data_IF_053761515745
#
_entry.id   IF_053761515745
#
_cell.length_a   1.000
_cell.length_b   1.000
_cell.length_c   1.000
_cell.angle_alpha   90.00
_cell.angle_beta   90.00
_cell.angle_gamma   90.00
#
_symmetry.space_group_name_H-M   'P 1'
#
loop_
_entity.id
_entity.type
_entity.pdbx_description
1 polymer ?
#
# COMPACT_ATOMS: atom_id res chain seq x y z
N UNK A 1 0.02 2.92 9.29
CA UNK A 1 -0.67 2.34 8.99
C UNK A 1 -1.02 1.21 8.31
N UNK A 2 -0.46 2.05 6.64
CA UNK A 2 -0.31 0.95 5.76
C UNK A 2 -0.33 -0.65 6.01
N UNK A 3 1.19 -1.39 6.29
CA UNK A 3 1.08 -2.38 6.06
C UNK A 3 0.68 -3.30 7.03
N UNK A 4 0.11 -2.60 8.38
CA UNK A 4 -0.94 -3.59 9.15
C UNK A 4 -2.23 -3.95 8.53
N UNK A 5 -2.55 -3.52 7.43
CA UNK A 5 -4.15 -3.49 6.76
C UNK A 5 -3.97 -4.47 5.24
N UNK A 6 -2.64 -4.40 5.02
CA UNK A 6 -2.45 -5.33 3.96
C UNK A 6 -1.91 -6.33 4.89
N UNK A 7 -1.12 -6.57 5.48
CA UNK A 7 -0.92 -7.67 6.69
C UNK A 7 -1.64 -8.23 6.69
N UNK A 8 -3.38 -8.12 7.71
CA UNK A 8 -3.99 -8.59 8.06
C UNK A 8 -4.70 -9.15 6.82
N UNK A 9 -5.23 -8.46 5.63
CA UNK A 9 -5.77 -9.09 4.46
C UNK A 9 -4.93 -9.96 4.04
N UNK A 10 -3.31 -10.16 3.81
CA UNK A 10 -2.80 -11.31 3.11
C UNK A 10 -3.11 -12.34 4.14
N UNK A 11 -2.98 -12.62 5.67
CA UNK A 11 -3.38 -13.28 6.31
C UNK A 11 -4.52 -13.89 5.96
N UNK A 12 -5.01 -13.46 5.69
CA UNK A 12 -6.65 -14.55 5.28
C UNK A 12 -6.60 -15.36 4.13
N UNK A 13 -5.42 -14.76 2.94
CA UNK A 13 -4.94 -15.81 2.14
C UNK A 13 -3.84 -16.88 2.51
N UNK A 14 -3.55 -16.97 4.10
CA UNK A 14 -2.60 -17.58 3.89
C UNK A 14 -3.70 -18.93 5.13
N UNK A 15 -4.31 -18.43 5.72
CA UNK A 15 -5.42 -18.98 6.73
C UNK A 15 -7.01 -19.43 5.69
N UNK A 16 -6.24 -19.64 4.56
CA UNK A 16 -7.35 -20.56 3.09
C UNK A 16 -8.50 -19.74 3.06
N UNK A 17 -8.57 -18.32 4.16
CA UNK A 17 -9.80 -17.39 3.68
C UNK A 17 -9.91 -16.13 2.69
N UNK A 18 -9.00 -17.15 1.88
CA UNK A 18 -8.94 -15.77 0.60
C UNK A 18 -10.14 -15.28 -0.02
N UNK A 19 -10.88 -16.10 -0.40
CA UNK A 19 -12.25 -15.57 -1.01
C UNK A 19 -12.88 -14.50 -0.27
N UNK A 20 -12.95 -14.19 1.01
CA UNK A 20 -13.32 -13.31 1.96
C UNK A 20 -12.55 -12.09 2.58
N UNK A 21 -11.38 -12.50 1.30
CA UNK A 21 -10.61 -10.34 1.32
C UNK A 21 -11.20 -9.59 1.71
N UNK A 22 -12.62 -9.47 0.94
CA UNK A 22 -13.43 -7.77 1.21
C UNK A 22 -14.27 -7.76 1.74
N UNK A 23 -14.76 -9.21 2.67
CA UNK A 23 -15.62 -9.02 3.90
C UNK A 23 -15.57 -8.43 5.33
N UNK A 24 -15.62 -7.54 4.93
CA UNK A 24 -15.60 -6.21 6.31
C UNK A 24 -15.51 -7.06 7.53
N UNK A 25 -16.51 -7.44 7.74
CA UNK A 25 -17.10 -8.23 9.08
C UNK A 25 -15.78 -9.34 9.58
N UNK A 26 -15.25 -10.77 8.29
CA UNK A 26 -14.27 -11.43 8.53
C UNK A 26 -12.64 -10.36 8.67
N UNK A 27 -12.70 -9.61 7.88
CA UNK A 27 -11.45 -8.71 8.45
C UNK A 27 -11.63 -7.86 9.39
N UNK A 28 -12.58 -7.94 9.97
CA UNK A 28 -12.54 -7.16 10.93
C UNK A 28 -12.06 -7.72 12.36
N UNK A 29 -12.26 -9.32 12.41
CA UNK A 29 -12.10 -9.71 13.35
C UNK A 29 -10.85 -10.25 13.52
N UNK A 30 -10.33 -10.37 12.52
CA UNK A 30 -8.86 -10.87 12.68
C UNK A 30 -7.59 -9.65 12.67
N UNK A 31 -8.43 -8.59 12.14
CA UNK A 31 -7.46 -7.18 12.53
C UNK A 31 -7.83 -6.54 14.00
N UNK A 32 -8.83 -7.23 14.72
CA UNK A 32 -8.99 -6.89 16.36
C UNK A 32 -7.82 -7.92 17.02
N UNK A 33 -8.31 -9.64 16.42
CA UNK A 33 -7.25 -10.47 16.98
C UNK A 33 -5.77 -10.31 16.70
N UNK A 34 -5.62 -9.46 15.61
CA UNK A 34 -3.97 -8.95 15.40
C UNK A 34 -3.50 -7.54 16.26
N UNK A 35 -4.29 -7.07 16.87
CA UNK A 35 -3.93 -5.37 17.49
C UNK A 35 -3.79 -6.09 18.50
N UNK A 36 -4.23 -7.18 19.72
CA UNK A 36 -4.36 -7.30 20.91
C UNK A 36 -2.72 -6.99 21.68
N UNK A 37 -2.74 -6.52 22.25
CA UNK A 37 -3.58 -6.18 23.35
C UNK A 37 -3.97 -4.60 23.10
N UNK A 38 -3.51 -4.16 22.19
CA UNK A 38 -3.88 -2.96 21.86
C UNK A 38 -5.28 -2.55 20.84
N UNK A 39 -6.35 -1.53 21.03
CA UNK A 39 -7.05 -1.06 20.37
C UNK A 39 -7.24 -0.68 19.21
N UNK A 40 -7.72 -0.96 18.29
CA UNK A 40 -7.51 -0.28 16.80
C UNK A 40 -8.41 1.02 17.13
N UNK A 41 -7.73 2.37 17.53
CA UNK A 41 -8.25 3.53 17.56
C UNK A 41 -9.70 3.75 16.28
N UNK A 42 -9.76 3.68 15.15
CA UNK A 42 -10.45 3.91 13.97
C UNK A 42 -11.50 2.82 13.14
N UNK A 43 -11.29 1.76 14.56
CA UNK A 43 -12.40 0.46 13.57
C UNK A 43 -11.69 -0.08 12.82
N UNK A 44 -12.26 -1.19 12.36
CA UNK A 44 -12.06 -1.70 11.21
C UNK A 44 -11.94 -1.18 9.53
N UNK A 45 -10.32 -1.08 9.03
CA UNK A 45 -10.37 -0.59 7.94
C UNK A 45 -10.49 -1.73 6.47
N UNK A 46 -11.46 -1.09 5.73
CA UNK A 46 -11.44 -2.46 4.52
C UNK A 46 -10.21 -2.68 4.20
N UNK A 47 -10.38 -3.24 3.22
CA UNK A 47 -9.20 -3.61 1.93
C UNK A 47 -9.77 -3.09 0.69
N UNK A 48 -8.31 -2.25 0.24
CA UNK A 48 -8.95 -1.31 -0.95
C UNK A 48 -7.48 -1.91 -1.70
N UNK A 49 -7.19 -3.11 -1.74
CA UNK A 49 -5.62 -3.49 -2.50
C UNK A 49 -6.67 -4.43 -3.41
N UNK A 50 -5.68 -4.44 -4.89
CA UNK A 50 -6.45 -5.76 -5.86
C UNK A 50 -5.95 -6.98 -5.05
N UNK A 51 -6.51 -8.04 -5.95
CA UNK A 51 -6.50 -9.48 -5.42
C UNK A 51 -5.03 -9.70 -5.33
N UNK A 52 -4.25 -9.57 -7.06
CA UNK A 52 -2.91 -9.82 -6.94
C UNK A 52 -2.10 -9.05 -5.91
N UNK A 53 -2.05 -8.07 -5.23
CA UNK A 53 -1.21 -7.72 -4.44
C UNK A 53 -1.22 -8.40 -2.94
N UNK A 54 -2.50 -8.30 -2.50
CA UNK A 54 -2.91 -9.58 -1.29
C UNK A 54 -2.07 -11.06 -1.30
N UNK A 55 -2.32 -11.26 -2.42
CA UNK A 55 -1.66 -12.74 -2.93
C UNK A 55 -0.26 -12.60 -2.90
N UNK A 56 0.73 -11.64 -3.56
CA UNK A 56 1.79 -11.39 -3.59
C UNK A 56 2.52 -10.73 -2.10
N UNK A 57 1.58 -10.64 -1.18
CA UNK A 57 2.00 -10.50 0.48
C UNK A 57 1.88 -11.39 1.10
N UNK A 58 1.02 -12.71 0.39
CA UNK A 58 0.20 -13.64 1.13
C UNK A 58 1.90 -14.47 1.95
N UNK A 59 2.81 -14.60 1.40
CA UNK A 59 4.15 -15.40 1.75
C UNK A 59 4.63 -14.10 2.94
N UNK A 60 4.99 -13.22 2.76
CA UNK A 60 5.24 -12.20 4.17
C UNK A 60 4.03 -12.06 5.29
N UNK A 61 2.94 -12.87 4.97
CA UNK A 61 2.05 -12.03 6.07
C UNK A 61 1.69 -13.85 6.50
N UNK A 62 2.75 -14.75 6.18
CA UNK A 62 2.60 -15.79 6.82
C UNK A 62 3.74 -15.81 8.25
N UNK A 63 4.26 -15.16 8.08
CA UNK A 63 5.42 -14.79 9.15
C UNK A 63 4.90 -13.84 10.51
N UNK A 64 5.55 -14.42 11.53
CA UNK A 64 4.89 -13.17 12.89
C UNK A 64 5.08 -11.57 12.36
N UNK A 65 4.31 -10.77 12.74
CA UNK A 65 3.76 -9.54 11.99
C UNK A 65 5.05 -8.51 12.52
N UNK A 66 5.75 -8.64 13.51
CA UNK A 66 7.40 -7.75 13.42
C UNK A 66 8.11 -8.24 12.78
N UNK A 67 8.16 -9.47 12.24
CA UNK A 67 9.54 -9.85 11.18
C UNK A 67 8.57 -9.60 10.20
N UNK A 68 7.64 -9.74 9.75
CA UNK A 68 7.16 -9.06 8.05
C UNK A 68 6.90 -7.89 7.93
N UNK A 69 6.65 -7.18 9.08
CA UNK A 69 7.15 -5.65 8.65
C UNK A 69 8.54 -5.12 9.15
N UNK A 70 9.28 -5.62 9.38
CA UNK A 70 10.96 -5.62 9.27
C UNK A 70 11.35 -5.60 7.54
N UNK A 71 11.11 -6.58 7.57
CA UNK A 71 11.17 -7.33 6.02
C UNK A 71 10.63 -6.25 4.92
N UNK A 72 9.42 -5.88 4.92
CA UNK A 72 8.86 -4.68 4.19
C UNK A 72 9.54 -3.61 4.28
N UNK A 73 9.77 -3.04 5.70
CA UNK A 73 10.62 -1.98 6.02
C UNK A 73 11.92 -2.02 5.18
N UNK A 74 12.49 -2.81 5.32
CA UNK A 74 13.78 -3.54 4.36
C UNK A 74 14.11 -3.16 2.87
N UNK A 75 12.62 -3.97 2.65
CA UNK A 75 12.35 -3.87 0.67
C UNK A 75 11.93 -2.69 0.63
N UNK A 76 11.28 -1.61 1.10
CA UNK A 76 10.89 -0.37 0.80
C UNK A 76 12.30 0.55 0.70
N UNK A 77 12.88 0.18 2.18
CA UNK A 77 14.78 1.01 2.08
C UNK A 77 15.38 0.67 0.84
N UNK A 78 15.26 -0.52 0.58
CA UNK A 78 16.09 -0.94 -0.83
C UNK A 78 15.80 -0.24 -1.97
N UNK A 79 14.14 -0.17 -2.14
CA UNK A 79 13.55 0.29 -3.43
C UNK A 79 13.80 1.85 -3.88
N UNK A 80 13.76 2.47 -2.46
CA UNK A 80 13.82 3.93 -2.49
C UNK A 80 15.29 4.32 -2.80
N UNK A 81 16.90 3.09 -2.16
CA UNK A 81 17.72 3.79 -2.13
C UNK A 81 17.99 3.44 -3.76
N UNK A 82 17.49 2.37 -4.84
CA UNK A 82 17.93 2.32 -5.95
C UNK A 82 16.90 2.94 -7.04
N UNK A 83 15.99 3.38 -6.15
CA UNK A 83 15.10 4.53 -7.45
C UNK A 83 16.20 5.89 -7.44
N UNK A 84 15.96 6.36 -5.90
CA UNK A 84 16.93 7.25 -5.98
C UNK A 84 18.19 7.47 -6.54
N UNK A 85 18.88 6.48 -6.48
CA UNK A 85 20.36 6.65 -7.22
C UNK A 85 19.94 6.02 -9.34
N UNK A 86 19.21 5.93 -9.42
CA UNK A 86 18.39 6.21 -10.63
C UNK A 86 18.50 7.28 -10.79
N UNK A 87 17.29 8.04 -10.51
CA UNK A 87 17.45 9.07 -10.85
C UNK A 87 18.41 10.25 -10.71
N UNK A 88 18.98 10.23 -9.30
CA UNK A 88 20.60 11.04 -9.00
C UNK A 88 21.13 11.21 -10.38
N UNK A 89 21.42 9.43 -11.37
CA UNK A 89 22.37 9.18 -12.36
C UNK A 89 21.90 9.92 -13.65
N UNK A 90 20.46 10.31 -13.45
CA UNK A 90 19.97 10.30 -14.61
C UNK A 90 19.70 11.96 -14.79
N UNK A 91 19.81 12.66 -13.48
CA UNK A 91 19.62 14.34 -13.06
C UNK A 91 21.09 14.90 -13.57
N UNK A 92 22.09 14.49 -14.35
CA UNK A 92 23.65 15.31 -14.53
C UNK A 92 24.09 16.01 -13.48
N UNK A 93 23.65 15.77 -12.07
CA UNK A 93 24.18 16.65 -10.97
C UNK A 93 25.41 16.90 -10.49
N UNK A 94 25.77 18.03 -10.11
CA UNK A 94 27.18 18.56 -9.61
C UNK A 94 27.40 17.30 -8.10
N UNK A 95 28.55 17.18 -7.68
CA UNK A 95 29.09 16.66 -6.35
C UNK A 95 28.44 17.31 -5.10
N UNK A 96 28.20 18.50 -5.56
CA UNK A 96 27.49 19.14 -4.15
C UNK A 96 25.92 19.36 -4.15
N UNK A 97 25.43 18.90 -5.46
CA UNK A 97 24.03 19.04 -5.92
C UNK A 97 23.53 17.45 -5.35
N UNK A 98 24.45 16.49 -5.74
CA UNK A 98 24.23 15.24 -5.73
C UNK A 98 24.12 14.96 -3.95
N UNK A 99 25.49 15.21 -3.32
CA UNK A 99 25.45 15.71 -1.95
C UNK A 99 24.08 16.06 -1.11
N UNK A 100 23.58 17.15 -1.54
CA UNK A 100 22.27 18.03 -1.05
C UNK A 100 21.06 17.20 -1.50
N UNK A 101 21.18 16.71 -2.88
CA UNK A 101 20.31 15.50 -3.22
C UNK A 101 19.65 14.61 -2.53
N UNK A 102 20.82 13.56 -2.13
CA UNK A 102 20.83 12.68 -1.01
C UNK A 102 20.65 13.20 0.21
N UNK A 103 21.27 13.81 0.74
CA UNK A 103 20.55 14.75 2.14
C UNK A 103 19.14 14.98 2.33
N UNK A 104 18.40 15.52 1.22
CA UNK A 104 17.42 16.33 1.21
C UNK A 104 16.36 14.83 1.13
N UNK A 105 16.59 14.08 0.52
CA UNK A 105 15.66 12.72 0.06
C UNK A 105 15.30 12.07 0.84
N UNK A 106 16.65 11.43 1.84
CA UNK A 106 17.16 10.82 3.14
C UNK A 106 15.97 11.53 4.19
N UNK A 107 16.31 12.74 4.31
CA UNK A 107 15.50 13.65 5.15
C UNK A 107 13.71 13.91 5.14
N UNK A 108 13.31 14.00 4.07
CA UNK A 108 12.49 14.26 3.37
C UNK A 108 11.37 13.76 4.62
N UNK A 109 10.42 14.66 5.28
CA UNK A 109 9.58 13.95 6.15
C UNK A 109 8.60 12.93 4.98
N UNK A 110 8.14 12.82 3.61
CA UNK A 110 7.29 12.10 2.54
C UNK A 110 8.11 10.87 2.99
N UNK A 111 9.08 10.90 2.91
CA UNK A 111 9.93 9.24 2.90
C UNK A 111 10.12 8.83 4.03
N UNK A 112 10.27 9.72 5.13
CA UNK A 112 10.54 9.15 6.34
C UNK A 112 8.55 8.57 7.00
N UNK A 113 7.77 9.20 6.79
CA UNK A 113 6.46 8.96 6.71
C UNK A 113 6.02 7.59 6.09
N UNK A 114 6.32 7.62 4.56
CA UNK A 114 5.99 6.27 4.11
C UNK A 114 6.73 5.73 4.77
N UNK A 115 8.02 5.53 4.70
CA UNK A 115 8.64 4.04 5.42
C UNK A 115 8.10 3.70 6.83
N UNK A 116 7.50 4.83 7.70
CA UNK A 116 7.07 4.46 9.09
C UNK A 116 6.35 3.74 8.98
N UNK A 117 5.16 4.26 7.87
CA UNK A 117 3.66 3.83 7.73
C UNK A 117 3.09 2.56 6.65
N UNK A 118 4.68 2.04 6.07
CA UNK A 118 4.82 0.86 5.20
C UNK A 118 3.62 1.79 4.20
N UNK A 119 3.87 2.97 3.22
CA UNK A 119 3.21 3.50 2.41
C UNK A 119 3.27 2.56 0.76
N UNK A 120 2.38 2.51 -0.05
CA UNK A 120 2.91 1.79 -1.46
C UNK A 120 3.73 3.24 -1.90
N UNK A 121 3.73 4.23 -1.56
CA UNK A 121 4.29 5.39 -2.48
C UNK A 121 5.64 5.19 -2.67
N UNK A 122 6.63 4.36 -2.21
CA UNK A 122 7.75 4.29 -2.60
C UNK A 122 7.72 2.93 -3.38
N UNK A 123 6.90 1.83 -3.38
CA UNK A 123 6.68 1.02 -4.17
C UNK A 123 6.33 1.75 -5.79
N UNK A 124 5.41 2.56 -5.75
CA UNK A 124 4.93 3.52 -6.85
C UNK A 124 5.64 4.14 -7.65
N UNK A 125 6.53 5.16 -6.75
CA UNK A 125 7.81 5.79 -7.36
C UNK A 125 9.14 4.51 -7.98
N UNK A 126 9.85 3.85 -7.73
CA UNK A 126 10.53 2.96 -7.85
C UNK A 126 9.50 2.00 -9.22
N UNK A 127 8.76 1.68 -9.11
CA UNK A 127 7.73 1.51 -10.48
C UNK A 127 8.01 2.32 -11.34
N UNK A 128 7.82 3.76 -11.23
CA UNK A 128 7.80 4.81 -12.27
C UNK A 128 9.14 5.02 -12.76
N UNK A 129 10.14 4.88 -11.68
CA UNK A 129 11.55 5.35 -11.90
C UNK A 129 12.40 3.69 -13.15
N UNK A 130 11.59 2.58 -12.48
CA UNK A 130 12.15 1.43 -13.44
C UNK A 130 11.67 1.69 -15.00
N UNK A 131 10.59 2.20 -14.87
CA UNK A 131 9.68 2.04 -16.17
C UNK A 131 10.33 3.52 -16.87
N UNK A 132 10.72 4.57 -16.73
CA UNK A 132 11.61 5.33 -16.84
C UNK A 132 12.90 5.13 -17.65
N UNK A 133 13.86 4.28 -16.93
CA UNK A 133 15.17 3.87 -16.99
C UNK A 133 14.71 3.01 -18.14
N UNK A 134 13.96 1.74 -18.39
CA UNK A 134 13.78 1.09 -18.93
C UNK A 134 13.24 1.21 -20.26
N UNK A 135 12.63 2.59 -20.83
CA UNK A 135 12.12 3.42 -21.80
C UNK A 135 13.47 4.06 -22.57
N UNK A 136 14.12 4.97 -21.35
CA UNK A 136 15.21 5.45 -21.74
C UNK A 136 16.44 4.14 -22.21
N UNK A 137 16.70 3.44 -21.83
CA UNK A 137 17.23 2.12 -22.76
C UNK A 137 16.99 1.27 -23.63
N UNK A 138 16.14 1.64 -24.01
CA UNK A 138 14.86 0.79 -25.20
C UNK A 138 14.14 -0.14 -24.95
N UNK A 139 14.47 -0.84 -23.79
CA UNK A 139 13.76 -1.89 -22.91
C UNK A 139 11.93 -1.98 -22.99
N UNK A 140 11.41 -1.19 -24.00
CA UNK A 140 10.28 -1.00 -23.93
C UNK A 140 9.14 -2.11 -23.31
N UNK A 141 9.50 -3.02 -23.61
CA UNK A 141 8.34 -4.27 -23.01
C UNK A 141 8.26 -4.73 -21.64
N UNK A 142 9.50 -4.45 -21.61
CA UNK A 142 9.92 -4.58 -19.72
C UNK A 142 9.70 -3.46 -19.09
N UNK A 143 9.65 -2.06 -19.88
CA UNK A 143 8.79 -1.03 -19.07
C UNK A 143 7.18 -0.76 -19.00
N UNK A 144 6.76 -1.73 -19.62
CA UNK A 144 5.21 -1.70 -19.96
C UNK A 144 5.29 -2.93 -18.86
N UNK A 145 6.14 -4.17 -18.78
CA UNK A 145 5.82 -5.13 -17.55
C UNK A 145 5.19 -4.36 -16.31
N UNK A 146 6.47 -3.88 -16.08
CA UNK A 146 6.71 -2.90 -14.52
C UNK A 146 6.00 -2.29 -14.56
N UNK A 147 5.13 -1.73 -15.08
CA UNK A 147 4.06 -0.91 -15.24
C UNK A 147 2.80 -1.17 -15.02
N UNK A 148 2.45 -2.31 -14.80
CA UNK A 148 1.53 -3.11 -14.68
C UNK A 148 0.93 -3.41 -13.20
N UNK A 149 2.02 -3.53 -12.41
CA UNK A 149 2.34 -3.29 -11.17
C UNK A 149 1.56 -1.85 -10.47
N UNK A 150 1.77 -0.75 -11.35
CA UNK A 150 0.89 0.65 -10.95
C UNK A 150 -0.82 -0.29 -10.59
N UNK A 151 -1.30 -1.16 -11.09
CA UNK A 151 -2.67 -1.76 -11.18
C UNK A 151 -3.02 -1.56 -9.70
N UNK A 152 -2.26 -1.88 -8.51
CA UNK A 152 -2.17 -1.20 -6.83
C UNK A 152 -3.14 -0.40 -6.84
N UNK A 153 -2.72 1.32 -7.62
CA UNK A 153 -3.68 2.30 -7.60
C UNK A 153 -3.53 2.58 -8.75
N UNK A 154 -4.77 2.30 -9.88
CA UNK A 154 -4.97 2.38 -11.24
C UNK A 154 -5.09 4.27 -11.93
N UNK A 155 -5.73 4.74 -11.03
CA UNK A 155 -5.87 6.17 -11.08
C UNK A 155 -4.55 7.22 -11.32
N UNK A 156 -3.27 6.09 -11.44
CA UNK A 156 -1.91 7.07 -11.70
C UNK A 156 -1.77 6.39 -13.51
N UNK A 157 -2.37 4.97 -13.39
CA UNK A 157 -1.80 4.69 -15.09
C UNK A 157 -2.18 5.52 -16.51
N UNK A 158 -3.55 6.54 -16.08
CA UNK A 158 -4.36 7.02 -17.13
C UNK A 158 -3.60 7.67 -18.34
N UNK A 159 -3.09 9.07 -17.23
CA UNK A 159 -1.87 9.92 -18.18
C UNK A 159 -0.19 8.89 -18.54
N UNK A 160 0.07 8.04 -17.96
CA UNK A 160 1.16 7.32 -18.21
C UNK A 160 0.62 6.40 -19.72
N UNK A 161 -0.66 5.78 -19.80
CA UNK A 161 -0.97 5.45 -21.14
C UNK A 161 -0.84 5.84 -22.02
N UNK A 162 -1.32 7.19 -21.65
CA UNK A 162 -2.01 8.05 -23.03
C UNK A 162 -0.63 8.55 -23.38
N UNK A 163 0.50 8.98 -22.54
CA UNK A 163 1.62 9.34 -23.21
C UNK A 163 2.41 7.93 -23.94
N UNK A 164 2.11 6.99 -23.76
CA UNK A 164 2.84 5.99 -24.54
C UNK A 164 2.12 5.73 -25.99
N UNK A 165 0.98 5.62 -25.57
CA UNK A 165 -0.17 5.49 -27.00
C UNK A 165 0.33 6.82 -27.68
N UNK A 166 -0.18 7.92 -27.29
CA UNK A 166 0.30 9.22 -28.26
C UNK A 166 1.92 8.68 -28.53
N UNK A 167 3.11 8.65 -28.19
CA UNK A 167 4.30 7.98 -28.27
C UNK A 167 4.43 6.70 -29.19
N UNK A 168 3.61 6.25 -29.78
CA UNK A 168 3.15 5.20 -30.33
C UNK A 168 4.20 3.70 -29.81
N UNK A 169 4.56 3.66 -28.40
CA UNK A 169 5.38 2.62 -27.64
C UNK A 169 4.30 1.49 -28.04
N UNK A 170 4.32 1.03 -28.81
CA UNK A 170 2.97 0.15 -29.01
C UNK A 170 3.70 -1.65 -28.24
N UNK A 171 5.40 -1.52 -28.11
CA UNK A 171 5.55 -2.50 -27.10
C UNK A 171 5.74 -2.36 -25.78
N UNK A 172 5.21 -0.92 -25.38
CA UNK A 172 5.51 -1.00 -24.16
C UNK A 172 4.01 -1.37 -23.18
N UNK A 173 2.90 -1.28 -24.54
CA UNK A 173 1.28 -1.36 -24.34
C UNK A 173 1.01 -2.75 -24.21
N UNK A 174 1.90 -3.49 -25.70
CA UNK A 174 1.87 -4.84 -25.45
C UNK A 174 2.36 -5.85 -24.08
N UNK A 175 3.76 -5.30 -23.30
CA UNK A 175 4.16 -5.63 -21.97
C UNK A 175 3.37 -5.51 -21.16
N UNK A 176 2.64 -3.92 -20.73
CA UNK A 176 1.46 -3.80 -19.59
C UNK A 176 0.35 -4.63 -20.25
N UNK A 177 -0.45 -4.53 -21.17
CA UNK A 177 -1.41 -5.62 -21.11
C UNK A 177 -1.22 -6.94 -21.19
N UNK A 178 0.01 -7.81 -21.49
CA UNK A 178 0.53 -9.04 -20.80
C UNK A 178 0.55 -9.15 -19.19
N UNK A 179 1.30 -8.20 -18.77
CA UNK A 179 1.81 -8.69 -17.49
C UNK A 179 0.11 -7.94 -16.52
N UNK A 180 -0.04 -7.31 -16.74
CA UNK A 180 -2.10 -6.84 -16.29
C UNK A 180 -2.75 -8.45 -16.40
N UNK A 181 -2.58 -8.86 -17.67
CA UNK A 181 -3.81 -10.46 -17.35
C UNK A 181 -3.05 -11.30 -16.76
N UNK A 182 -1.57 -11.12 -16.56
CA UNK A 182 -0.99 -12.02 -15.61
C UNK A 182 -1.59 -12.10 -14.42
N UNK A 183 -1.32 -10.81 -14.29
CA UNK A 183 -1.74 -10.01 -12.36
C UNK A 183 -3.36 -10.18 -11.79
N UNK A 184 -3.90 -10.73 -13.01
CA UNK A 184 -5.48 -10.36 -12.88
C UNK A 184 -5.81 -11.83 -12.61
N UNK A 185 -5.10 -12.82 -13.83
CA UNK A 185 -5.41 -13.88 -13.77
C UNK A 185 -4.83 -15.19 -12.43
N UNK A 186 -3.41 -14.63 -12.33
CA UNK A 186 -2.94 -15.35 -11.41
C UNK A 186 -3.26 -15.71 -9.61
N UNK A 187 -4.36 -14.79 -9.43
CA UNK A 187 -5.09 -15.33 -8.24
C UNK A 187 -5.97 -16.11 -8.27
N UNK A 188 -6.59 -16.34 -9.65
CA UNK A 188 -8.34 -16.51 -9.29
C UNK A 188 -8.68 -18.13 -8.99
N UNK A 189 -7.50 -19.11 -9.62
CA UNK A 189 -7.36 -20.14 -9.16
C UNK A 189 -7.81 -20.66 -7.34
N UNK A 190 -7.01 -19.47 -6.47
CA UNK A 190 -7.44 -19.29 -5.25
C UNK A 190 -8.44 -18.56 -4.57
N UNK A 191 -8.80 -17.18 -5.57
CA UNK A 191 -9.99 -17.07 -4.73
C UNK A 191 -11.34 -17.23 -5.55
N UNK A 192 -11.33 -17.64 -6.54
CA UNK A 192 -12.48 -17.68 -7.84
C UNK A 192 -12.75 -16.52 -8.10
N UNK A 193 -13.40 -16.29 -9.24
CA UNK A 193 -13.92 -15.38 -9.69
C UNK A 193 -15.09 -14.28 -9.23
N UNK A 194 -15.55 -14.86 -7.82
CA UNK A 194 -16.30 -13.97 -7.35
C UNK A 194 -15.41 -12.75 -6.63
N UNK A 195 -14.65 -12.67 -6.05
CA UNK A 195 -13.36 -11.77 -5.33
C UNK A 195 -13.11 -10.59 -6.46
N UNK A 196 -13.13 -10.70 -7.90
CA UNK A 196 -13.28 -9.56 -8.69
C UNK A 196 -14.26 -8.44 -8.41
N UNK A 197 -15.93 -9.26 -8.52
CA UNK A 197 -16.96 -8.46 -8.50
C UNK A 197 -16.88 -7.83 -6.89
N UNK A 198 -16.52 -8.43 -5.98
CA UNK A 198 -16.74 -7.98 -4.96
C UNK A 198 -15.14 -6.40 -4.54
N UNK A 199 -14.51 -6.68 -5.17
CA UNK A 199 -13.05 -6.08 -5.03
C UNK A 199 -13.79 -4.43 -6.41
N UNK A 200 -14.21 -4.76 -7.11
CA UNK A 200 -15.23 -3.80 -8.09
C UNK A 200 -15.71 -2.86 -6.85
N UNK A 201 -16.77 -3.90 -6.29
CA UNK A 201 -17.53 -3.19 -5.19
C UNK A 201 -16.99 -2.22 -4.41
N UNK A 202 -16.25 -3.08 -3.57
CA UNK A 202 -15.16 -2.41 -2.52
C UNK A 202 -14.67 -1.07 -3.11
N UNK A 203 -14.49 -0.85 -4.57
CA UNK A 203 -13.69 0.45 -4.44
C UNK A 203 -14.97 1.30 -4.98
N UNK A 204 -16.18 1.00 -5.28
CA UNK A 204 -17.33 1.83 -5.95
C UNK A 204 -17.59 2.37 -4.29
N UNK A 205 -17.59 1.56 -3.48
CA UNK A 205 -18.25 2.21 -2.01
C UNK A 205 -17.22 2.87 -1.77
N UNK A 206 -15.71 2.59 -1.79
CA UNK A 206 -15.13 3.37 -0.98
C UNK A 206 -14.95 4.72 -1.12
N UNK A 207 -15.30 5.44 -2.27
CA UNK A 207 -15.56 6.52 -2.82
C UNK A 207 -16.47 7.33 -1.63
N UNK A 208 -17.41 6.55 -1.12
CA UNK A 208 -18.67 7.22 -0.24
C UNK A 208 -17.96 7.01 1.36
N UNK A 209 -16.84 6.01 1.46
CA UNK A 209 -16.47 5.71 2.64
C UNK A 209 -15.41 6.90 3.53
N UNK A 210 -14.85 7.54 2.59
CA UNK A 210 -14.21 8.92 2.85
C UNK A 210 -15.30 10.25 3.54
N UNK A 211 -16.08 10.09 3.50
CA UNK A 211 -17.82 11.13 3.68
C UNK A 211 -17.96 10.49 4.86
N UNK A 212 -18.34 8.95 5.39
CA UNK A 212 -18.27 8.58 7.13
C UNK A 212 -17.28 9.00 7.78
N UNK A 213 -15.91 8.73 7.07
CA UNK A 213 -14.94 9.01 8.15
C UNK A 213 -14.72 10.22 8.40
N UNK A 214 -15.31 11.25 7.68
CA UNK A 214 -15.32 12.71 7.94
C UNK A 214 -16.92 13.08 8.65
N UNK A 215 -18.04 12.27 8.72
CA UNK A 215 -19.14 12.58 9.34
C UNK A 215 -18.94 13.59 10.46
N UNK A 216 -19.53 14.08 11.20
CA UNK A 216 -19.56 15.03 12.35
C UNK A 216 -19.90 13.65 13.81
N UNK A 217 -20.67 12.56 13.55
CA UNK A 217 -20.46 11.52 14.33
C UNK A 217 -19.32 10.66 14.59
N UNK A 218 -18.46 10.37 13.58
CA UNK A 218 -17.10 10.30 13.97
C UNK A 218 -16.07 10.73 14.82
N UNK A 219 -16.48 12.08 14.84
CA UNK A 219 -15.56 13.31 15.86
C UNK A 219 -16.16 13.11 16.95
N UNK A 220 -17.36 12.95 17.27
CA UNK A 220 -17.98 12.87 18.54
C UNK A 220 -17.96 11.51 19.37
N UNK A 221 -17.76 10.62 18.51
CA UNK A 221 -17.25 9.06 19.11
C UNK A 221 -15.71 9.31 19.29
N UNK A 222 -14.85 10.04 18.88
CA UNK A 222 -13.94 10.06 19.22
C UNK A 222 -13.45 10.79 19.98
N UNK A 223 -14.38 12.11 20.45
CA UNK A 223 -14.10 13.00 21.25
C UNK A 223 -14.87 12.05 22.73
N UNK A 224 -15.28 11.33 22.95
CA UNK A 224 -15.98 10.32 23.80
C UNK A 224 -14.94 9.44 24.28
N UNK A 225 -14.32 8.98 23.41
CA UNK A 225 -13.75 8.13 23.42
C UNK A 225 -12.16 8.68 24.61
N UNK A 226 -11.39 9.96 23.72
CA UNK A 226 -10.22 10.77 24.28
C UNK A 226 -10.87 11.14 25.69
N UNK A 227 -12.17 11.83 25.76
CA UNK A 227 -12.75 12.10 27.40
C UNK A 227 -12.95 11.06 28.30
N UNK A 228 -13.14 9.89 27.83
CA UNK A 228 -13.57 8.28 28.83
C UNK A 228 -11.74 8.07 29.24
N UNK A 229 -10.68 8.09 28.43
CA UNK A 229 -9.55 7.78 28.53
C UNK A 229 -8.79 8.63 29.64
N UNK A 230 -9.48 10.10 29.12
CA UNK A 230 -8.70 10.84 30.45
C UNK A 230 -9.58 10.82 31.73
N UNK A 231 -10.95 10.59 31.78
CA UNK A 231 -11.49 10.44 33.20
C UNK A 231 -11.12 9.24 33.91
N UNK A 232 -10.37 7.80 33.51
CA UNK A 232 -10.29 6.87 33.79
C UNK A 232 -8.53 7.16 34.52
N UNK A 233 -7.88 8.24 33.48
CA UNK A 233 -6.35 8.24 34.25
C UNK A 233 -6.56 9.14 35.42
N UNK A 234 -7.69 10.08 35.55
CA UNK A 234 -7.50 11.04 36.52
C UNK A 234 -8.52 10.14 38.00
N UNK A 235 -9.15 8.98 37.61
CA UNK A 235 -9.40 8.23 38.58
C UNK A 235 -8.27 7.48 39.29
N UNK A 236 -7.58 6.64 38.62
CA UNK A 236 -6.13 6.04 38.79
C UNK A 236 -5.26 7.07 39.62
N UNK A 237 -5.19 8.47 39.40
CA UNK A 237 -4.27 9.41 39.98
C UNK A 237 -4.69 9.41 41.61
N UNK A 238 -5.87 9.27 41.89
CA UNK A 238 -6.57 10.02 43.36
C UNK A 238 -6.45 8.70 43.94
N UNK A 239 -6.36 7.63 43.16
CA UNK A 239 -6.51 6.03 44.13
C UNK A 239 -4.97 6.22 45.03
N UNK A 240 -4.19 6.72 44.22
CA UNK A 240 -2.31 6.44 44.76
C UNK A 240 -1.77 7.21 45.35
N UNK A 241 -3.05 8.71 46.19
CA UNK A 241 -2.88 9.27 46.98
C UNK A 241 -3.24 9.32 48.50
N UNK A 242 -4.28 8.26 48.14
CA UNK A 242 -4.35 7.41 49.63
C UNK A 242 -3.53 6.50 50.54
#
# INVERSE_FOLDING_TARGET
MGFFYYYSTSRLVVDGLGAHMYDLAVLGHVQRLLAQPYTVPQGVGPNVAPPFFVFALAPLSALPYTLSYFLWLGADCLLAAIALFHVERYSDLSKVQALLFRGTAVLSLPLLVALLQGQQSIALFSICTACFVWLRDGKRARAGAVLALMLVKPHYLPAILLVLGLRRCWRALGGFVGASATLVIAPLPFTGFAVIGDYLHTILRAGQWRDLRQSPASRIVGLRLKLRGIARRGVSRLDDLR
#
